data_IF_815781908236
#
_entry.id   IF_815781908236
#
_cell.length_a   1.000
_cell.length_b   1.000
_cell.length_c   1.000
_cell.angle_alpha   90.00
_cell.angle_beta   90.00
_cell.angle_gamma   90.00
#
_symmetry.space_group_name_H-M   'P 1'
#
loop_
_entity.id
_entity.type
_entity.pdbx_description
1 polymer ?
#
# COMPACT_ATOMS: atom_id res chain seq x y z
N UNK A 1 12.91 -15.50 33.36
CA UNK A 1 12.55 -14.30 33.34
C UNK A 1 11.44 -13.51 32.84
N UNK A 2 11.19 -12.61 33.81
CA UNK A 2 9.68 -11.74 33.29
C UNK A 2 9.83 -11.13 32.23
N UNK A 3 9.53 -11.18 31.06
CA UNK A 3 9.08 -10.23 29.98
C UNK A 3 8.22 -9.44 30.12
N UNK A 4 7.00 -9.40 31.09
CA UNK A 4 6.10 -8.45 31.03
C UNK A 4 6.31 -7.26 31.47
N UNK A 5 5.82 -6.13 30.53
CA UNK A 5 5.58 -5.05 31.23
C UNK A 5 4.84 -4.81 32.25
N UNK A 6 5.23 -4.03 33.13
CA UNK A 6 3.47 -3.91 34.21
C UNK A 6 2.78 -3.38 33.89
N UNK A 7 1.36 -4.09 34.02
CA UNK A 7 0.03 -3.67 33.13
C UNK A 7 -0.28 -4.01 31.67
N UNK A 8 0.68 -4.70 31.29
CA UNK A 8 0.46 -5.25 29.90
C UNK A 8 -0.01 -7.28 29.93
N UNK A 9 -0.58 -7.35 28.76
CA UNK A 9 -0.92 -8.52 29.20
C UNK A 9 -0.18 -9.16 28.25
N UNK A 10 0.68 -9.03 27.40
CA UNK A 10 1.24 -10.14 26.85
C UNK A 10 2.74 -9.80 27.58
N UNK A 11 3.85 -10.87 26.67
CA UNK A 11 5.16 -10.90 27.50
C UNK A 11 5.97 -10.27 26.32
N UNK A 12 7.44 -9.95 26.58
CA UNK A 12 7.92 -8.78 25.23
C UNK A 12 8.22 -9.82 24.28
N UNK A 13 8.76 -11.14 24.38
CA UNK A 13 8.53 -12.06 23.22
C UNK A 13 7.44 -12.33 22.56
N UNK A 14 6.27 -12.33 23.20
CA UNK A 14 5.07 -11.93 22.33
C UNK A 14 4.56 -11.47 21.44
N UNK A 15 5.15 -9.68 21.84
CA UNK A 15 5.19 -8.45 20.99
C UNK A 15 6.09 -8.36 20.04
N UNK A 16 7.28 -9.06 20.33
CA UNK A 16 8.48 -9.29 19.24
C UNK A 16 7.97 -10.41 18.09
N UNK A 17 6.79 -11.24 18.35
CA UNK A 17 7.15 -12.18 17.99
C UNK A 17 6.24 -11.57 16.84
N UNK A 18 4.88 -10.75 17.21
CA UNK A 18 4.09 -10.07 16.29
C UNK A 18 4.51 -9.10 15.68
N UNK A 19 5.51 -8.70 16.13
CA UNK A 19 6.13 -7.77 15.36
C UNK A 19 6.81 -8.29 13.92
N UNK A 20 8.06 -8.83 14.46
CA UNK A 20 8.71 -9.55 13.31
C UNK A 20 7.94 -10.09 11.87
N UNK A 21 6.63 -10.49 12.44
CA UNK A 21 5.84 -11.09 11.45
C UNK A 21 5.42 -10.10 10.29
N UNK A 22 5.49 -8.63 10.52
CA UNK A 22 5.56 -7.82 9.84
C UNK A 22 6.71 -7.43 8.91
N UNK A 23 7.76 -7.71 9.14
CA UNK A 23 8.90 -7.82 8.41
C UNK A 23 8.43 -8.37 7.57
N UNK A 24 8.35 -9.75 7.62
CA UNK A 24 8.20 -10.85 5.86
C UNK A 24 6.65 -10.25 5.22
N UNK A 25 5.59 -9.68 5.95
CA UNK A 25 4.60 -9.75 5.14
C UNK A 25 4.51 -8.60 4.79
N UNK A 26 4.98 -7.47 5.14
CA UNK A 26 5.75 -6.05 4.41
C UNK A 26 6.36 -6.25 3.05
N UNK A 27 7.64 -7.44 2.78
CA UNK A 27 8.47 -7.86 1.93
C UNK A 27 7.25 -8.49 1.13
N UNK A 28 6.73 -9.39 1.25
CA UNK A 28 5.74 -10.14 0.43
C UNK A 28 4.95 -9.05 -0.17
N UNK A 29 4.36 -8.33 0.63
CA UNK A 29 3.69 -7.49 0.02
C UNK A 29 4.09 -6.39 -1.24
N UNK A 30 5.33 -5.79 -1.09
CA UNK A 30 6.16 -4.95 -1.67
C UNK A 30 6.37 -5.85 -3.09
N UNK A 31 7.05 -7.12 -3.06
CA UNK A 31 6.90 -7.91 -4.09
C UNK A 31 5.80 -8.06 -5.24
N UNK A 32 4.65 -7.86 -4.87
CA UNK A 32 3.57 -7.85 -5.51
C UNK A 32 3.30 -6.61 -6.22
N UNK A 33 3.41 -5.63 -4.71
CA UNK A 33 3.26 -4.16 -5.27
C UNK A 33 3.66 -4.11 -6.41
N UNK A 34 5.35 -3.71 -6.16
CA UNK A 34 5.73 -2.96 -6.85
C UNK A 34 6.70 -3.43 -7.46
N UNK A 35 6.82 -4.60 -7.56
CA UNK A 35 8.05 -5.76 -8.28
C UNK A 35 7.35 -6.32 -9.62
N UNK A 36 6.32 -6.77 -9.47
CA UNK A 36 5.68 -7.35 -10.34
C UNK A 36 5.61 -6.82 -12.09
N UNK A 37 5.39 -5.60 -11.63
CA UNK A 37 5.70 -4.56 -12.73
C UNK A 37 6.26 -5.08 -13.28
N UNK A 38 7.52 -4.66 -12.71
CA UNK A 38 8.87 -4.80 -13.72
C UNK A 38 8.99 -6.21 -14.38
N UNK A 39 8.76 -6.96 -13.47
CA UNK A 39 9.15 -8.81 -13.66
C UNK A 39 8.07 -9.08 -14.92
N UNK A 40 7.14 -8.56 -14.99
CA UNK A 40 6.28 -8.96 -15.97
C UNK A 40 6.72 -8.35 -17.09
N UNK A 41 7.10 -7.21 -17.57
CA UNK A 41 7.83 -6.49 -18.93
C UNK A 41 9.12 -7.00 -18.66
N UNK A 42 9.81 -7.90 -18.23
CA UNK A 42 10.94 -8.44 -18.96
C UNK A 42 10.48 -9.72 -19.16
N UNK A 43 9.10 -10.64 -19.26
CA UNK A 43 8.86 -11.44 -19.40
C UNK A 43 8.60 -11.82 -21.08
N UNK A 44 9.37 -10.32 -22.15
CA UNK A 44 8.98 -10.43 -23.72
C UNK A 44 7.60 -11.03 -24.02
N UNK A 45 6.83 -10.49 -23.33
CA UNK A 45 5.25 -10.64 -23.53
C UNK A 45 4.61 -9.05 -24.03
N UNK A 46 3.77 -9.19 -24.61
CA UNK A 46 3.12 -7.43 -25.40
C UNK A 46 2.83 -6.96 -23.61
N UNK A 47 2.82 -5.50 -23.58
CA UNK A 47 2.71 -5.09 -22.55
C UNK A 47 1.51 -4.64 -22.26
N UNK A 48 0.54 -4.71 -23.43
CA UNK A 48 -1.28 -4.44 -23.46
C UNK A 48 -1.69 -5.15 -22.83
N UNK A 49 -1.34 -6.40 -23.01
CA UNK A 49 -1.57 -7.68 -22.57
C UNK A 49 -1.30 -8.15 -21.31
N UNK A 50 -0.15 -7.72 -20.85
CA UNK A 50 0.63 -8.18 -19.59
C UNK A 50 -0.48 -6.84 -19.04
N UNK A 51 -0.79 -5.77 -18.61
CA UNK A 51 -1.46 -4.83 -18.64
C UNK A 51 -2.92 -5.03 -17.80
N UNK A 52 -3.68 -5.12 -19.10
CA UNK A 52 -4.78 -5.98 -18.84
C UNK A 52 -4.95 -7.33 -18.27
N UNK A 53 -4.23 -8.27 -18.06
CA UNK A 53 -4.21 -9.34 -17.23
C UNK A 53 -4.08 -8.80 -15.88
N UNK A 54 -2.71 -7.96 -15.73
CA UNK A 54 -2.51 -7.49 -14.26
C UNK A 54 -3.90 -6.89 -13.80
N UNK A 55 -4.41 -5.99 -14.55
CA UNK A 55 -5.79 -5.47 -14.17
C UNK A 55 -7.05 -6.27 -13.14
N UNK A 56 -6.78 -7.39 -14.30
CA UNK A 56 -8.21 -8.26 -13.91
C UNK A 56 -7.63 -8.62 -12.49
N UNK A 57 -6.46 -9.40 -12.68
CA UNK A 57 -6.22 -10.18 -11.66
C UNK A 57 -5.91 -8.98 -10.08
N UNK A 58 -5.61 -7.49 -10.26
CA UNK A 58 -5.48 -6.77 -9.23
C UNK A 58 -7.04 -6.50 -8.68
N UNK A 59 -8.14 -6.83 -9.84
CA UNK A 59 -9.28 -5.74 -9.55
C UNK A 59 -9.98 -7.25 -8.71
N UNK A 60 -9.80 -8.32 -9.04
CA UNK A 60 -10.37 -9.58 -8.38
C UNK A 60 -9.70 -9.34 -6.92
N UNK A 61 -8.20 -8.80 -6.78
CA UNK A 61 -8.02 -8.93 -5.27
C UNK A 61 -8.96 -8.03 -4.31
N UNK A 62 -9.50 -7.08 -5.17
CA UNK A 62 -10.06 -5.62 -4.68
C UNK A 62 -11.65 -6.02 -4.01
N UNK A 63 -12.36 -7.35 -5.05
CA UNK A 63 -13.68 -7.56 -5.04
C UNK A 63 -13.63 -9.06 -3.92
N UNK A 64 -12.73 -9.69 -3.50
CA UNK A 64 -12.55 -10.86 -3.18
C UNK A 64 -12.53 -10.87 -1.68
N UNK A 65 -11.98 -9.50 -1.10
CA UNK A 65 -11.77 -9.18 0.33
C UNK A 65 -13.19 -9.04 0.65
N UNK A 66 -14.25 -9.17 0.73
CA UNK A 66 -15.41 -9.80 1.75
C UNK A 66 -16.10 -11.35 1.40
N UNK A 67 -15.70 -11.71 0.45
CA UNK A 67 -15.99 -13.12 0.41
C UNK A 67 -14.69 -13.57 1.37
N UNK A 68 -13.14 -13.27 1.68
CA UNK A 68 -13.53 -14.05 2.43
C UNK A 68 -13.08 -12.89 4.06
N UNK A 69 -13.42 -12.00 4.09
CA UNK A 69 -14.03 -11.76 5.60
C UNK A 69 -15.09 -12.95 5.77
N UNK A 70 -15.89 -13.09 5.22
CA UNK A 70 -16.97 -13.82 5.47
C UNK A 70 -16.76 -15.32 5.87
N UNK A 71 -15.62 -15.52 4.89
CA UNK A 71 -15.43 -17.49 4.91
C UNK A 71 -14.69 -17.44 6.34
N UNK A 72 -13.63 -16.46 6.67
CA UNK A 72 -12.59 -16.16 7.86
C UNK A 72 -13.66 -15.94 8.92
N UNK A 73 -14.91 -15.24 8.78
CA UNK A 73 -16.07 -15.51 10.45
C UNK A 73 -16.75 -16.70 10.51
N UNK A 74 -17.02 -17.39 9.30
CA UNK A 74 -17.65 -18.89 9.11
C UNK A 74 -16.89 -19.85 9.80
N UNK A 75 -15.63 -19.74 9.05
CA UNK A 75 -14.74 -21.11 9.90
C UNK A 75 -14.44 -21.19 10.82
N UNK A 76 -14.61 -22.48 11.92
CA UNK A 76 -14.13 -22.58 13.48
C UNK A 76 -13.64 -23.53 13.04
N UNK A 77 -12.27 -23.73 14.12
CA UNK A 77 -11.48 -24.75 13.85
C UNK A 77 -11.51 -25.41 15.66
N UNK A 78 -11.36 -26.63 15.52
CA UNK A 78 -11.60 -27.93 16.34
C UNK A 78 -10.97 -27.31 17.57
N UNK A 79 -9.81 -26.53 17.82
CA UNK A 79 -9.11 -25.83 19.01
C UNK A 79 -9.85 -24.87 19.56
N UNK A 80 -10.82 -24.32 18.72
CA UNK A 80 -11.66 -23.00 19.15
C UNK A 80 -11.01 -21.63 18.83
N UNK A 81 -10.28 -22.09 18.09
CA UNK A 81 -9.23 -20.64 17.54
C UNK A 81 -9.52 -20.10 16.33
N UNK A 82 -9.66 -18.99 16.17
CA UNK A 82 -10.07 -18.70 14.78
C UNK A 82 -8.74 -18.00 14.13
N UNK A 83 -7.74 -16.96 14.67
CA UNK A 83 -6.65 -16.05 13.74
C UNK A 83 -5.68 -17.17 13.53
N UNK A 84 -5.10 -17.94 14.36
CA UNK A 84 -4.01 -18.69 14.63
C UNK A 84 -3.44 -20.01 14.13
N UNK A 85 -4.93 -20.84 13.61
CA UNK A 85 -4.66 -21.64 12.42
C UNK A 85 -4.62 -21.00 10.82
N UNK A 86 -5.15 -19.77 10.41
CA UNK A 86 -4.36 -19.41 9.31
C UNK A 86 -3.87 -18.68 9.62
N UNK A 87 -2.96 -18.51 10.12
CA UNK A 87 -1.61 -17.71 10.05
C UNK A 87 -0.68 -18.49 9.99
N UNK A 88 -0.90 -19.74 10.42
CA UNK A 88 0.52 -21.23 10.20
C UNK A 88 -0.04 -21.43 8.96
N UNK A 89 -1.42 -21.47 8.62
CA UNK A 89 -1.53 -22.16 7.08
C UNK A 89 -0.68 -21.38 6.17
N UNK A 90 -1.00 -19.65 6.48
CA UNK A 90 -0.40 -19.23 5.50
C UNK A 90 0.70 -18.53 5.29
N UNK A 91 1.68 -18.78 6.51
CA UNK A 91 3.13 -18.72 6.49
C UNK A 91 3.69 -19.98 6.39
N UNK A 92 2.99 -21.46 6.43
CA UNK A 92 3.63 -22.69 5.43
C UNK A 92 3.65 -21.96 3.91
N UNK A 93 2.11 -21.55 3.50
CA UNK A 93 1.94 -21.66 2.09
C UNK A 93 2.39 -19.93 1.19
N UNK A 94 2.42 -18.92 2.02
CA UNK A 94 3.33 -18.32 1.52
C UNK A 94 4.48 -18.10 0.36
N UNK A 95 5.70 -18.50 0.82
CA UNK A 95 6.93 -18.94 0.43
C UNK A 95 6.35 -19.57 -1.37
N UNK A 96 5.92 -20.85 -0.77
CA UNK A 96 5.08 -21.40 -2.14
C UNK A 96 4.89 -20.79 -3.14
N UNK A 97 3.77 -20.08 -2.75
CA UNK A 97 2.89 -19.26 -3.90
C UNK A 97 3.74 -18.07 -4.48
N UNK A 98 4.91 -17.67 -3.76
CA UNK A 98 5.66 -16.49 -4.34
C UNK A 98 6.79 -16.82 -4.64
N UNK A 99 6.97 -18.25 -4.77
CA UNK A 99 8.21 -19.06 -5.70
C UNK A 99 7.12 -19.09 -7.12
N UNK A 100 6.32 -19.78 -6.84
CA UNK A 100 5.22 -19.86 -8.06
C UNK A 100 5.10 -18.93 -9.43
N UNK A 101 4.32 -17.55 -8.18
CA UNK A 101 4.03 -16.73 -9.29
C UNK A 101 5.13 -16.06 -10.19
N UNK A 102 6.48 -16.33 -9.27
CA UNK A 102 7.31 -15.12 -9.84
C UNK A 102 8.61 -16.62 -10.49
N UNK A 103 8.14 -17.66 -11.17
CA UNK A 103 8.88 -18.31 -11.45
C UNK A 103 8.21 -19.33 -13.06
N UNK A 104 7.69 -18.17 -13.96
CA UNK A 104 7.19 -18.42 -14.92
C UNK A 104 8.08 -19.06 -16.00
N UNK A 105 7.68 -20.25 -16.40
CA UNK A 105 8.41 -20.85 -17.39
C UNK A 105 9.09 -20.07 -18.83
N UNK A 106 10.16 -19.90 -18.84
CA UNK A 106 10.86 -19.42 -19.81
C UNK A 106 10.11 -19.67 -21.57
N UNK A 107 9.81 -21.40 -21.45
CA UNK A 107 9.90 -22.17 -22.42
C UNK A 107 8.00 -21.69 -23.15
N UNK A 108 7.21 -21.12 -22.24
CA UNK A 108 6.26 -21.09 -22.58
C UNK A 108 5.77 -20.21 -23.80
N UNK A 109 4.98 -20.29 -24.40
CA UNK A 109 4.19 -19.10 -24.81
C UNK A 109 3.84 -17.97 -24.66
N UNK A 110 3.51 -16.89 -25.12
CA UNK A 110 2.55 -15.73 -24.65
C UNK A 110 1.67 -15.91 -23.67
N UNK A 111 0.73 -16.23 -24.46
CA UNK A 111 -0.89 -17.04 -23.58
C UNK A 111 -1.00 -17.91 -23.05
N UNK A 112 0.63 -18.94 -22.31
CA UNK A 112 1.17 -19.49 -21.69
C UNK A 112 1.55 -19.01 -20.40
N UNK A 113 2.27 -17.84 -20.49
CA UNK A 113 3.10 -17.14 -19.67
C UNK A 113 1.61 -16.40 -18.78
N UNK A 114 1.29 -15.66 -19.90
CA UNK A 114 -0.34 -14.55 -19.20
C UNK A 114 -1.12 -15.58 -18.44
N UNK A 115 -1.53 -16.86 -18.71
CA UNK A 115 -2.12 -17.85 -17.55
C UNK A 115 -1.45 -18.07 -16.74
N UNK A 116 -0.40 -18.67 -17.05
CA UNK A 116 0.61 -18.91 -15.55
C UNK A 116 0.30 -17.60 -14.40
N UNK A 117 0.56 -16.31 -15.11
CA UNK A 117 0.72 -15.44 -14.16
C UNK A 117 -1.00 -14.79 -13.69
N UNK A 118 -2.03 -15.20 -14.17
CA UNK A 118 -3.05 -14.73 -13.91
C UNK A 118 -3.25 -15.98 -12.43
N UNK A 119 -2.92 -17.02 -13.17
CA UNK A 119 -3.63 -18.49 -12.05
C UNK A 119 -2.51 -18.38 -11.12
N UNK A 120 -1.74 -17.90 -11.02
CA UNK A 120 -0.62 -17.92 -10.23
C UNK A 120 -0.89 -16.81 -8.80
N UNK A 121 -1.02 -15.47 -9.62
CA UNK A 121 -1.44 -14.41 -8.69
C UNK A 121 -2.65 -14.53 -8.24
N UNK A 122 -3.77 -15.30 -8.37
CA UNK A 122 -5.11 -15.47 -8.01
C UNK A 122 -4.96 -16.58 -6.69
N UNK A 123 -4.06 -17.57 -6.93
CA UNK A 123 -3.48 -18.27 -5.45
C UNK A 123 -2.91 -17.09 -4.71
N UNK A 124 -1.62 -16.73 -5.06
CA UNK A 124 -0.72 -15.89 -4.09
C UNK A 124 -2.18 -14.80 -3.12
N UNK A 125 -2.57 -14.06 -4.25
CA UNK A 125 -3.86 -13.17 -3.44
C UNK A 125 -4.81 -14.21 -2.70
N UNK A 126 -4.85 -14.99 -2.64
CA UNK A 126 -5.66 -16.23 -1.70
C UNK A 126 -4.80 -16.07 -0.61
N UNK A 127 -3.53 -16.56 -0.50
CA UNK A 127 -3.12 -16.88 0.33
C UNK A 127 -2.46 -15.70 1.43
N UNK A 128 -2.20 -14.53 0.32
CA UNK A 128 -1.65 -13.27 1.52
C UNK A 128 -2.63 -12.68 2.15
N UNK A 129 -3.90 -12.97 1.85
CA UNK A 129 -5.21 -12.48 2.63
C UNK A 129 -5.13 -13.27 3.85
N UNK A 130 -4.73 -14.51 3.91
CA UNK A 130 -4.38 -15.28 5.19
C UNK A 130 -3.32 -14.30 5.42
N UNK A 131 -2.65 -13.72 5.12
CA UNK A 131 -1.61 -13.37 6.04
C UNK A 131 -1.92 -11.95 6.63
N UNK A 132 -2.75 -11.66 6.06
CA UNK A 132 -3.55 -10.35 6.32
C UNK A 132 -4.53 -9.69 7.57
N UNK A 133 -6.05 -10.37 7.09
CA UNK A 133 -6.91 -10.49 8.21
C UNK A 133 -6.57 -11.14 9.18
N UNK A 134 -6.35 -12.53 9.68
CA UNK A 134 -5.85 -13.10 10.69
C UNK A 134 -5.00 -12.12 11.74
N UNK A 135 -3.99 -11.83 10.84
CA UNK A 135 -2.68 -10.93 11.76
C UNK A 135 -3.49 -9.88 12.72
N UNK A 136 -4.23 -9.18 11.72
CA UNK A 136 -4.62 -7.80 12.75
C UNK A 136 -6.01 -8.37 13.27
N UNK A 137 -7.03 -9.03 13.10
CA UNK A 137 -7.41 -9.88 14.06
C UNK A 137 -7.05 -10.23 15.08
N UNK A 138 -5.75 -10.86 15.34
CA UNK A 138 -5.60 -11.29 16.28
C UNK A 138 -4.76 -10.74 17.18
N UNK A 139 -4.90 -9.25 17.28
CA UNK A 139 -4.06 -8.03 17.67
C UNK A 139 -5.36 -7.52 18.88
N UNK A 140 -6.95 -8.05 18.66
CA UNK A 140 -7.99 -8.30 19.70
C UNK A 140 -8.41 -9.09 20.27
N UNK A 141 -7.48 -10.32 20.13
CA UNK A 141 -7.11 -11.20 21.06
C UNK A 141 -5.66 -11.51 21.91
N UNK A 142 -4.81 -10.72 21.63
CA UNK A 142 -3.73 -10.60 22.33
C UNK A 142 -3.86 -9.58 23.57
N UNK A 143 -4.88 -8.44 23.14
CA UNK A 143 -4.73 -7.53 24.74
C UNK A 143 -5.83 -6.88 24.51
N UNK A 144 -6.74 -6.37 25.31
CA UNK A 144 -7.66 -5.42 26.00
C UNK A 144 -7.62 -4.19 26.46
N UNK A 145 -5.70 -4.24 26.71
CA UNK A 145 -5.38 -2.76 27.56
C UNK A 145 -5.02 -1.34 26.40
N UNK A 146 -6.11 -0.77 26.62
CA UNK A 146 -5.49 0.28 25.62
C UNK A 146 -4.24 0.92 25.24
N UNK A 147 -3.38 0.92 26.19
CA UNK A 147 -2.03 1.27 25.83
C UNK A 147 -1.10 0.91 25.31
N UNK A 148 -1.19 -0.36 25.74
CA UNK A 148 -1.03 -1.80 24.66
C UNK A 148 -0.82 -1.88 23.38
N UNK A 149 -1.60 -2.08 23.45
CA UNK A 149 -2.68 -2.25 22.10
C UNK A 149 -2.00 -1.27 20.84
N UNK A 150 -2.24 0.47 21.37
CA UNK A 150 -1.17 1.11 20.90
C UNK A 150 0.39 1.21 20.74
N UNK A 151 0.76 0.77 21.70
CA UNK A 151 2.38 0.45 21.57
C UNK A 151 2.23 -0.74 20.51
N UNK A 152 1.79 -1.81 20.68
CA UNK A 152 1.75 -2.79 19.37
C UNK A 152 1.55 -2.14 17.84
N UNK A 153 0.40 -1.35 17.66
CA UNK A 153 0.35 -0.59 16.22
C UNK A 153 1.61 0.32 15.77
N UNK A 154 1.97 1.11 17.22
CA UNK A 154 3.17 2.18 16.90
C UNK A 154 4.47 1.52 16.74
N UNK A 155 4.87 0.43 17.15
CA UNK A 155 5.89 -0.06 16.59
C UNK A 155 6.40 -1.40 15.72
N UNK A 156 4.67 -1.76 15.37
CA UNK A 156 4.45 -2.18 14.26
C UNK A 156 5.04 -1.53 13.15
N UNK A 157 4.42 -0.10 13.14
CA UNK A 157 4.48 0.35 12.10
C UNK A 157 6.44 0.27 11.64
N UNK A 158 7.04 0.45 12.70
CA UNK A 158 8.69 0.30 12.66
C UNK A 158 9.11 -0.74 12.20
N UNK A 159 8.31 -2.07 12.22
CA UNK A 159 8.82 -3.27 11.61
C UNK A 159 8.72 -3.16 9.98
N UNK A 160 7.23 -2.90 10.10
CA UNK A 160 6.66 -3.06 8.31
C UNK A 160 8.09 -1.67 7.82
N UNK A 161 7.97 -0.96 7.99
CA UNK A 161 9.42 0.16 7.53
C UNK A 161 10.26 -0.97 7.19
N UNK A 162 11.32 -2.01 7.94
CA UNK A 162 12.10 -2.43 8.09
C UNK A 162 11.82 -3.53 6.82
N UNK A 163 10.67 -3.92 6.76
CA UNK A 163 10.10 -4.51 5.59
C UNK A 163 10.49 -4.31 4.53
N UNK A 164 10.03 -2.66 4.23
CA UNK A 164 9.78 -2.28 3.05
C UNK A 164 11.64 -1.85 2.90
N UNK A 165 11.82 -1.63 3.59
CA UNK A 165 14.03 -1.12 3.44
C UNK A 165 14.54 -2.36 2.75
N UNK A 166 14.23 -3.65 3.49
CA UNK A 166 14.87 -5.38 3.10
C UNK A 166 14.76 -5.15 1.66
N UNK A 167 13.05 -4.96 1.67
CA UNK A 167 12.99 -5.12 0.07
C UNK A 167 13.45 -3.82 -1.15
N UNK A 168 13.53 -2.89 -1.03
CA UNK A 168 13.86 -1.55 -1.47
C UNK A 168 15.66 -1.58 -1.68
N UNK A 169 16.27 -2.70 -0.75
CA UNK A 169 17.50 -2.55 -1.07
C UNK A 169 18.27 -3.98 -1.34
N UNK A 170 17.60 -5.26 -0.74
CA UNK A 170 17.89 -6.52 -1.04
C UNK A 170 17.95 -7.09 -2.55
N UNK A 171 16.41 -6.73 -3.02
CA UNK A 171 15.82 -6.80 -4.57
C UNK A 171 16.81 -6.61 -5.65
N UNK A 172 17.15 -5.03 -5.62
CA UNK A 172 17.79 -4.40 -6.80
C UNK A 172 19.31 -4.89 -6.39
N UNK A 173 19.83 -5.25 -5.05
CA UNK A 173 21.40 -5.99 -5.31
C UNK A 173 21.47 -7.25 -5.84
N UNK A 174 20.26 -8.18 -5.42
CA UNK A 174 20.64 -9.27 -6.19
C UNK A 174 20.28 -9.65 -7.83
N UNK A 175 19.06 -8.18 -8.15
CA UNK A 175 18.96 -8.90 -9.38
C UNK A 175 20.02 -7.61 -10.36
N UNK A 176 20.53 -7.14 -9.61
CA UNK A 176 21.49 -6.07 -10.46
C UNK A 176 22.81 -6.48 -11.55
N UNK A 177 22.77 -5.73 -12.57
CA UNK A 177 24.23 -5.81 -13.26
C UNK A 177 24.94 -6.39 -12.55
N UNK A 178 25.09 -5.92 -11.20
CA UNK A 178 26.79 -6.60 -10.51
C UNK A 178 26.96 -7.78 -9.97
N UNK A 179 25.74 -8.62 -9.51
CA UNK A 179 25.40 -10.04 -9.29
C UNK A 179 24.68 -10.46 -9.56
N UNK A 180 23.55 -10.33 -10.63
CA UNK A 180 23.46 -11.29 -11.83
C UNK A 180 22.21 -12.46 -11.01
N UNK A 181 21.90 -11.87 -10.18
CA UNK A 181 21.16 -13.12 -9.76
C UNK A 181 19.81 -13.23 -10.58
N UNK A 182 18.60 -14.43 -11.19
CA UNK A 182 17.31 -14.38 -11.78
C UNK A 182 16.69 -13.43 -10.38
N UNK A 183 15.63 -12.91 -11.00
CA UNK A 183 14.29 -12.64 -10.35
C UNK A 183 13.67 -13.97 -9.58
N UNK A 184 13.78 -14.53 -10.29
CA UNK A 184 13.04 -16.31 -9.82
C UNK A 184 13.72 -16.52 -8.44
N UNK A 185 15.19 -16.63 -8.70
CA UNK A 185 16.20 -17.06 -7.59
C UNK A 185 16.04 -16.08 -6.40
N UNK A 186 15.77 -14.74 -6.77
CA UNK A 186 16.26 -13.20 -5.59
C UNK A 186 14.63 -13.46 -4.75
N UNK A 187 13.85 -13.61 -5.53
CA UNK A 187 12.15 -13.82 -5.39
C UNK A 187 12.55 -14.94 -4.37
N UNK A 188 12.57 -16.24 -4.61
CA UNK A 188 12.68 -17.27 -4.06
C UNK A 188 13.95 -16.97 -2.53
N UNK A 189 14.83 -16.31 -2.83
CA UNK A 189 15.59 -15.96 -1.72
C UNK A 189 14.74 -15.08 -0.16
N UNK A 190 14.52 -13.74 -1.41
CA UNK A 190 13.57 -12.80 -0.22
C UNK A 190 12.32 -13.71 0.64
N UNK A 191 11.90 -15.03 -0.27
CA UNK A 191 10.54 -15.56 0.34
C UNK A 191 11.05 -16.33 1.18
N UNK A 192 12.03 -16.75 1.61
CA UNK A 192 12.31 -17.50 2.39
C UNK A 192 12.78 -16.77 3.95
N UNK A 193 13.21 -15.78 3.31
CA UNK A 193 13.69 -14.87 4.58
C UNK A 193 11.93 -13.92 5.25
N UNK A 194 11.75 -13.99 4.18
CA UNK A 194 10.53 -13.50 4.57
C UNK A 194 9.76 -14.48 5.82
N UNK A 195 9.74 -15.89 4.85
CA UNK A 195 8.84 -16.88 5.73
C UNK A 195 9.31 -16.84 7.50
N UNK A 196 10.55 -17.13 7.57
CA UNK A 196 11.42 -17.20 8.56
C UNK A 196 11.21 -15.73 9.65
N UNK A 197 10.39 -14.93 9.50
CA UNK A 197 9.95 -13.94 10.18
C UNK A 197 9.25 -14.38 10.76
N UNK A 198 7.79 -14.47 10.06
CA UNK A 198 6.78 -14.64 10.39
C UNK A 198 6.20 -16.39 11.42
N UNK A 199 7.21 -16.82 11.40
CA UNK A 199 7.36 -18.08 12.10
C UNK A 199 7.04 -18.25 13.26
N UNK A 200 8.16 -17.47 14.26
CA UNK A 200 7.47 -17.18 15.38
C UNK A 200 6.49 -16.75 16.10
N UNK A 201 5.21 -16.19 15.42
CA UNK A 201 4.33 -15.55 15.40
C UNK A 201 3.43 -16.93 15.62
N UNK A 202 3.43 -17.49 14.27
CA UNK A 202 2.76 -18.56 13.84
C UNK A 202 2.96 -19.86 15.25
N UNK A 203 4.28 -19.82 15.73
CA UNK A 203 4.63 -20.81 16.20
C UNK A 203 4.06 -20.56 18.40
N UNK A 204 3.86 -19.12 17.86
CA UNK A 204 3.34 -18.83 19.69
C UNK A 204 2.11 -19.89 19.96
N UNK A 205 2.90 -20.08 21.06
CA UNK A 205 2.09 -21.16 21.47
C UNK A 205 0.83 -20.41 21.92
N UNK A 206 -0.12 -20.85 22.30
CA UNK A 206 -1.04 -20.40 22.54
C UNK A 206 -1.47 -19.70 24.09
N UNK A 207 -0.55 -19.39 24.06
CA UNK A 207 -0.37 -18.73 25.16
C UNK A 207 -1.04 -17.56 25.40
N UNK A 208 -0.77 -16.94 24.46
CA UNK A 208 -1.26 -15.79 24.54
C UNK A 208 -2.75 -15.63 23.78
N UNK A 209 -2.79 -16.75 23.29
CA UNK A 209 -4.05 -17.04 22.68
C UNK A 209 -4.94 -17.37 23.46
N UNK A 210 -4.61 -17.49 24.51
CA UNK A 210 -5.90 -17.73 25.11
C UNK A 210 -6.85 -16.79 25.45
N UNK A 211 -7.40 -17.15 24.40
CA UNK A 211 -8.27 -15.48 24.31
C UNK A 211 -9.26 -16.10 25.02
N UNK A 212 -8.83 -15.15 25.69
CA UNK A 212 -9.81 -14.41 26.30
C UNK A 212 -10.96 -13.79 26.14
N UNK A 213 -10.77 -13.12 25.14
CA UNK A 213 -11.79 -12.91 24.51
C UNK A 213 -11.88 -13.02 23.25
N UNK A 214 -12.90 -13.42 22.87
CA UNK A 214 -13.75 -13.93 21.52
C UNK A 214 -13.44 -12.92 20.30
N UNK A 215 -12.95 -13.72 19.53
CA UNK A 215 -12.36 -12.10 18.37
C UNK A 215 -14.43 -11.76 17.88
N UNK A 216 -14.34 -10.27 17.55
CA UNK A 216 -15.51 -9.45 17.21
C UNK A 216 -15.27 -10.36 15.75
N UNK A 217 -16.78 -10.54 15.05
CA UNK A 217 -16.66 -10.38 13.86
C UNK A 217 -16.73 -8.78 12.87
N UNK A 218 -16.12 -8.84 12.01
CA UNK A 218 -16.18 -7.58 10.77
C UNK A 218 -17.20 -7.91 10.14
N UNK A 219 -17.52 -6.33 10.16
CA UNK A 219 -18.72 -6.34 8.89
C UNK A 219 -17.85 -6.19 7.43
N UNK A 220 -18.61 -6.80 7.04
CA UNK A 220 -18.45 -7.02 5.21
C UNK A 220 -19.25 -6.43 4.46
N UNK A 221 -18.60 -5.84 3.65
CA UNK A 221 -19.75 -4.56 2.71
C UNK A 221 -19.37 -5.47 1.22
N UNK A 222 -20.50 -4.98 0.51
CA UNK A 222 -20.30 -5.25 -1.19
C UNK A 222 -20.15 -4.01 -1.71
N UNK A 223 -19.12 -4.17 -2.91
CA UNK A 223 -18.75 -2.79 -3.49
C UNK A 223 -20.26 -2.03 -4.01
N UNK A 224 -21.24 -2.87 -4.11
CA UNK A 224 -22.69 -1.98 -4.65
C UNK A 224 -23.16 -1.26 -3.31
N UNK A 225 -23.28 -2.03 -1.96
CA UNK A 225 -23.45 -0.48 -0.76
C UNK A 225 -22.68 -0.23 -1.06
N UNK A 226 -21.13 -0.38 -1.04
CA UNK A 226 -20.43 1.19 -0.56
C UNK A 226 -20.67 2.11 -1.65
N UNK A 227 -20.99 2.20 -2.95
CA UNK A 227 -21.15 2.92 -3.87
C UNK A 227 -22.55 3.81 -3.58
N UNK A 228 -23.41 2.92 -2.84
CA UNK A 228 -24.61 3.07 -2.47
C UNK A 228 -24.67 4.45 -1.11
N UNK A 229 -23.74 3.82 -0.55
CA UNK A 229 -23.15 5.03 0.46
C UNK A 229 -22.47 6.09 -0.17
N UNK A 230 -21.61 6.17 -0.61
CA UNK A 230 -20.79 6.88 -1.43
C UNK A 230 -21.41 7.89 -2.05
N UNK A 231 -22.32 7.89 -2.45
CA UNK A 231 -23.34 8.71 -3.33
C UNK A 231 -23.79 9.65 -2.45
N UNK A 232 -24.12 8.86 -1.28
CA UNK A 232 -24.51 9.72 0.01
C UNK A 232 -24.44 10.63 0.66
N UNK A 233 -22.63 10.17 0.85
CA UNK A 233 -21.99 11.15 1.41
C UNK A 233 -20.77 11.91 0.88
N UNK A 234 -21.26 13.09 0.52
CA UNK A 234 -20.29 13.91 -0.36
C UNK A 234 -19.23 14.36 0.04
N UNK A 235 -18.79 14.60 1.05
CA UNK A 235 -17.11 14.58 1.77
C UNK A 235 -16.76 13.80 1.30
N UNK A 236 -17.08 12.52 1.54
CA UNK A 236 -16.81 11.32 1.43
C UNK A 236 -16.35 10.41 -0.09
N UNK A 237 -17.45 11.05 -1.10
CA UNK A 237 -16.99 10.95 -2.02
C UNK A 237 -15.69 12.35 -2.84
N UNK A 238 -15.98 13.17 -2.32
CA UNK A 238 -14.83 14.41 -2.58
C UNK A 238 -13.54 13.87 -2.18
N UNK A 239 -13.45 13.67 -1.00
CA UNK A 239 -12.14 13.18 -0.87
C UNK A 239 -11.68 11.90 -1.17
N UNK A 240 -12.16 10.68 -1.46
CA UNK A 240 -11.91 9.68 -1.90
C UNK A 240 -12.21 9.68 -4.17
N UNK A 241 -12.64 11.11 -4.10
CA UNK A 241 -12.19 11.06 -5.64
C UNK A 241 -10.89 11.28 -5.53
N UNK A 242 -10.75 12.63 -4.54
CA UNK A 242 -9.00 13.14 -4.65
C UNK A 242 -7.59 11.71 -4.50
N UNK A 243 -8.04 10.93 -3.86
CA UNK A 243 -7.71 10.18 -3.06
C UNK A 243 -7.51 9.45 -3.99
N UNK A 244 -8.14 8.98 -5.15
CA UNK A 244 -8.24 7.53 -6.21
C UNK A 244 -7.68 8.39 -7.37
N UNK A 245 -7.63 9.58 -8.06
CA UNK A 245 -7.08 10.39 -8.49
C UNK A 245 -5.67 10.42 -8.36
N UNK A 246 -4.98 10.93 -7.21
CA UNK A 246 -3.87 10.86 -7.07
C UNK A 246 -3.13 9.27 -7.16
N UNK A 247 -3.50 8.30 -6.24
CA UNK A 247 -2.69 7.13 -6.22
C UNK A 247 -3.44 5.81 -7.27
N UNK A 248 -4.42 6.52 -8.41
CA UNK A 248 -4.64 5.50 -9.22
C UNK A 248 -3.52 5.94 -10.52
N UNK A 249 -3.01 7.57 -10.46
CA UNK A 249 -1.67 7.52 -11.27
C UNK A 249 -0.09 7.33 -10.81
N UNK A 250 -0.03 7.13 -9.45
CA UNK A 250 1.07 6.85 -8.75
C UNK A 250 1.72 5.82 -9.42
N UNK A 251 2.34 5.96 -10.51
CA UNK A 251 2.59 4.85 -11.34
C UNK A 251 4.55 5.06 -11.48
N UNK A 252 4.86 5.76 -10.94
CA UNK A 252 6.53 5.93 -10.71
C UNK A 252 7.17 4.49 -9.76
N UNK A 253 6.06 4.04 -9.21
CA UNK A 253 7.22 2.68 -8.09
C UNK A 253 7.39 1.68 -9.16
N UNK A 254 5.84 1.73 -10.17
CA UNK A 254 6.20 0.36 -10.72
C UNK A 254 7.32 0.06 -12.17
N UNK A 255 8.19 1.57 -12.04
CA UNK A 255 9.16 1.61 -12.65
C UNK A 255 10.29 2.41 -12.58
N UNK A 256 10.39 2.15 -11.18
CA UNK A 256 11.71 3.04 -11.07
C UNK A 256 12.76 2.02 -11.40
N UNK A 257 12.52 0.76 -11.54
CA UNK A 257 13.75 -0.27 -11.73
C UNK A 257 14.67 -0.08 -13.17
N UNK A 258 13.44 0.24 -13.91
CA UNK A 258 13.71 0.92 -15.52
C UNK A 258 14.36 2.18 -15.16
N UNK A 259 13.78 3.47 -15.15
CA UNK A 259 14.67 4.65 -15.01
C UNK A 259 16.16 4.39 -14.65
N UNK A 260 16.13 3.80 -13.48
CA UNK A 260 17.36 3.70 -12.79
C UNK A 260 18.25 2.53 -13.80
N UNK A 261 17.96 1.34 -14.58
CA UNK A 261 18.65 0.95 -15.76
C UNK A 261 18.93 1.74 -16.95
N UNK A 262 17.81 2.50 -17.45
CA UNK A 262 17.57 3.08 -18.75
C UNK A 262 18.09 4.45 -18.57
N UNK A 263 17.45 5.30 -17.55
CA UNK A 263 18.04 6.84 -17.76
C UNK A 263 19.52 6.77 -16.70
N UNK A 264 19.43 6.11 -15.89
CA UNK A 264 20.63 5.80 -14.87
C UNK A 264 22.03 5.52 -15.04
N UNK A 265 21.80 4.29 -15.82
CA UNK A 265 22.69 3.61 -16.02
C UNK A 265 23.12 2.72 -15.34
N UNK A 266 22.41 2.09 -14.52
CA UNK A 266 22.62 1.72 -13.34
C UNK A 266 21.20 0.87 -12.47
N UNK A 267 20.83 -0.16 -12.55
CA UNK A 267 19.75 -0.48 -11.66
C UNK A 267 19.99 -0.16 -10.29
N UNK A 268 21.20 -0.41 -9.92
CA UNK A 268 21.35 0.05 -8.45
C UNK A 268 20.75 1.42 -7.79
N UNK A 269 20.77 2.25 -8.83
CA UNK A 269 20.06 3.51 -8.10
C UNK A 269 19.09 3.44 -7.87
N UNK A 270 17.84 2.40 -8.01
CA UNK A 270 16.78 2.43 -7.05
C UNK A 270 16.99 2.36 -5.80
N UNK A 271 17.89 1.88 -5.54
CA UNK A 271 18.21 2.07 -3.97
C UNK A 271 18.62 3.44 -3.93
N UNK A 272 19.51 3.92 -4.16
CA UNK A 272 19.26 5.72 -3.98
C UNK A 272 17.80 6.28 -4.09
N UNK A 273 16.96 5.84 -5.24
CA UNK A 273 15.71 6.84 -4.83
C UNK A 273 14.43 6.21 -4.09
N UNK A 274 14.54 5.19 -3.66
CA UNK A 274 13.65 4.47 -2.52
C UNK A 274 14.46 4.86 -1.40
N UNK A 275 15.63 5.04 -0.83
CA UNK A 275 15.64 6.03 0.55
C UNK A 275 15.16 7.16 0.41
N UNK A 276 15.74 8.06 -0.70
CA UNK A 276 15.37 9.47 -0.89
C UNK A 276 13.80 9.51 -0.83
N UNK A 277 12.95 8.91 -0.79
CA UNK A 277 11.57 8.37 -0.55
C UNK A 277 11.12 7.67 0.42
N UNK A 278 11.91 7.74 1.01
CA UNK A 278 11.57 6.86 2.57
C UNK A 278 12.65 7.65 4.08
N UNK A 279 13.44 8.42 3.65
CA UNK A 279 14.29 9.04 4.91
C UNK A 279 13.74 10.13 5.31
N UNK A 280 13.50 10.89 4.37
CA UNK A 280 13.06 12.44 4.21
C UNK A 280 10.85 12.50 4.74
N UNK A 281 10.85 11.23 4.63
CA UNK A 281 9.14 10.89 4.85
C UNK A 281 9.68 10.96 6.57
N UNK A 282 10.51 10.19 7.05
CA UNK A 282 10.55 9.84 8.65
C UNK A 282 10.89 10.93 9.88
N UNK A 283 11.61 11.94 8.69
CA UNK A 283 11.34 13.69 9.55
C UNK A 283 10.78 14.17 9.44
N UNK A 284 9.41 14.46 8.23
CA UNK A 284 8.17 14.73 8.12
C UNK A 284 7.16 13.91 9.58
N UNK A 285 7.15 12.36 9.40
CA UNK A 285 6.09 12.02 10.22
C UNK A 285 6.70 12.65 12.06
N UNK A 286 8.13 12.98 12.18
CA UNK A 286 8.28 13.51 13.60
C UNK A 286 7.76 14.51 13.90
N UNK A 287 7.48 15.77 12.60
CA UNK A 287 7.01 16.61 12.34
C UNK A 287 5.59 16.54 13.38
N UNK A 288 4.97 15.64 12.29
CA UNK A 288 3.33 15.66 12.13
C UNK A 288 2.49 16.03 13.34
N UNK A 289 2.60 15.51 14.82
CA UNK A 289 1.99 16.10 15.88
C UNK A 289 2.05 17.54 16.34
N UNK A 290 3.13 17.91 15.97
CA UNK A 290 3.35 20.04 16.02
C UNK A 290 2.78 20.35 15.21
N UNK A 291 2.63 20.08 13.90
CA UNK A 291 1.88 20.45 12.46
C UNK A 291 0.48 20.12 12.88
N UNK A 292 -0.08 19.23 13.35
CA UNK A 292 -1.38 19.13 13.28
C UNK A 292 -2.25 19.61 15.09
N UNK A 293 -1.11 20.11 15.65
CA UNK A 293 -1.65 20.66 16.68
C UNK A 293 -2.05 22.36 16.36
N UNK A 294 -1.31 22.78 15.51
CA UNK A 294 -1.11 24.13 14.49
C UNK A 294 -2.29 24.26 13.25
N UNK A 295 -2.23 23.32 12.65
CA UNK A 295 -3.00 23.68 11.55
C UNK A 295 -4.01 22.29 11.31
N UNK A 296 -4.71 23.19 10.55
CA UNK A 296 -6.34 22.66 9.81
C UNK A 296 -5.40 21.03 9.08
N UNK A 297 -6.13 20.09 9.31
CA UNK A 297 -5.41 18.56 8.63
C UNK A 297 -5.44 18.83 6.96
N UNK A 298 -7.15 19.33 6.82
CA UNK A 298 -7.26 19.57 5.28
C UNK A 298 -6.50 20.42 4.92
N UNK A 299 -6.60 21.72 5.27
CA UNK A 299 -5.58 22.62 4.68
C UNK A 299 -3.88 22.33 4.56
N UNK A 300 -3.80 21.56 5.47
CA UNK A 300 -1.98 20.80 4.98
C UNK A 300 -2.11 19.80 3.72
N UNK A 301 -3.44 19.30 3.96
CA UNK A 301 -3.64 18.59 2.92
C UNK A 301 -3.11 19.34 1.45
N UNK A 302 -3.99 20.19 0.94
CA UNK A 302 -4.35 20.73 0.28
C UNK A 302 -2.96 21.73 -0.16
N UNK A 303 -2.56 22.12 0.62
CA UNK A 303 -0.87 23.06 -0.10
C UNK A 303 0.00 22.54 -0.04
N UNK A 304 0.33 20.81 0.82
CA UNK A 304 1.09 19.74 0.61
C UNK A 304 0.77 19.42 -1.31
N UNK A 305 -0.44 19.38 -1.41
CA UNK A 305 -0.45 18.68 -2.70
C UNK A 305 0.08 19.60 -3.89
N UNK A 306 -0.15 21.07 -3.37
CA UNK A 306 0.02 22.07 -4.49
C UNK A 306 1.57 22.08 -4.26
N UNK A 307 2.32 22.01 -3.20
CA UNK A 307 3.50 21.92 -3.69
C UNK A 307 4.30 20.77 -3.93
N UNK A 308 3.43 19.50 -4.00
CA UNK A 308 3.96 18.81 -5.18
C UNK A 308 3.77 18.74 -6.53
N UNK A 309 2.95 19.26 -6.94
CA UNK A 309 2.27 19.66 -8.19
C UNK A 309 3.28 20.52 -8.58
N UNK A 310 3.73 21.62 -8.11
CA UNK A 310 5.13 22.77 -8.37
C UNK A 310 6.02 21.85 -8.44
N UNK A 311 6.66 21.03 -7.54
CA UNK A 311 7.69 20.29 -7.70
C UNK A 311 7.87 19.32 -8.45
N UNK A 312 7.31 18.52 -8.39
CA UNK A 312 7.05 17.86 -9.46
C UNK A 312 7.34 17.94 -11.02
N UNK A 313 6.35 19.20 -11.15
CA UNK A 313 6.73 19.66 -12.73
C UNK A 313 7.56 20.72 -12.70
N UNK A 314 8.43 21.04 -11.95
CA UNK A 314 10.04 21.20 -12.25
C UNK A 314 10.86 20.30 -12.06
N UNK A 315 10.81 19.15 -11.29
CA UNK A 315 11.39 17.73 -11.52
C UNK A 315 11.23 17.26 -13.35
N UNK A 316 10.26 17.11 -13.74
CA UNK A 316 9.82 16.62 -14.87
C UNK A 316 10.53 17.98 -16.05
N UNK A 317 10.27 18.72 -16.00
CA UNK A 317 10.91 19.84 -17.02
C UNK A 317 12.24 20.10 -16.92
N UNK A 318 12.85 19.54 -15.33
CA UNK A 318 14.57 19.99 -15.35
C UNK A 318 15.08 18.99 -15.96
N UNK A 319 14.60 17.47 -15.42
CA UNK A 319 14.93 16.55 -16.08
C UNK A 319 15.87 15.72 -15.29
N UNK A 320 16.47 14.66 -15.79
CA UNK A 320 17.35 13.14 -14.60
C UNK A 320 18.99 13.66 -15.50
N UNK A 321 19.18 14.38 -16.38
CA UNK A 321 20.49 14.86 -16.68
C UNK A 321 21.56 15.19 -15.63
N UNK A 322 20.76 16.52 -15.06
CA UNK A 322 21.93 16.84 -13.70
C UNK A 322 21.54 16.04 -12.15
N UNK A 323 22.40 15.51 -12.27
CA UNK A 323 21.98 14.14 -11.22
C UNK A 323 21.67 14.81 -9.97
N UNK A 324 22.79 15.46 -9.34
CA UNK A 324 22.73 16.44 -8.16
C UNK A 324 21.27 17.09 -8.18
N UNK A 325 20.91 17.33 -9.01
CA UNK A 325 20.17 18.64 -9.17
C UNK A 325 18.38 17.65 -8.54
N UNK A 326 18.54 16.51 -9.59
CA UNK A 326 17.19 15.51 -9.69
C UNK A 326 17.47 15.28 -8.41
N UNK A 327 18.33 14.68 -7.75
CA UNK A 327 18.60 13.81 -6.49
C UNK A 327 18.05 15.11 -4.99
N UNK A 328 18.11 16.28 -5.42
CA UNK A 328 18.30 16.88 -4.42
C UNK A 328 16.68 17.81 -4.51
N UNK A 329 15.81 18.05 -5.48
CA UNK A 329 14.77 18.01 -5.70
C UNK A 329 14.24 16.92 -5.37
N UNK A 330 14.24 15.54 -5.31
CA UNK A 330 13.14 14.32 -5.09
C UNK A 330 13.71 14.23 -3.99
N UNK A 331 14.67 14.81 -3.21
CA UNK A 331 14.71 14.93 -1.73
C UNK A 331 13.74 15.82 -0.72
N UNK A 332 13.38 16.93 -1.21
CA UNK A 332 12.78 18.00 -0.83
C UNK A 332 11.53 17.78 -1.30
N UNK A 333 11.11 17.05 -2.18
CA UNK A 333 9.72 16.85 -2.51
C UNK A 333 9.04 15.82 -1.90
N UNK A 334 9.91 14.86 -1.42
CA UNK A 334 9.20 13.72 -0.58
C UNK A 334 8.82 14.28 0.60
N UNK A 335 9.37 15.12 1.85
CA UNK A 335 8.99 15.82 2.47
C UNK A 335 7.18 16.07 2.69
N UNK A 336 6.73 16.95 1.63
CA UNK A 336 5.23 17.16 1.65
C UNK A 336 4.77 15.93 0.66
N UNK A 337 5.31 15.43 0.00
CA UNK A 337 4.70 13.74 -0.45
C UNK A 337 4.65 12.85 1.13
N UNK A 338 5.41 12.87 1.84
CA UNK A 338 5.37 12.36 2.74
C UNK A 338 4.10 12.41 3.84
N UNK A 339 3.97 13.80 3.95
CA UNK A 339 2.59 14.44 4.75
C UNK A 339 1.53 14.09 4.05
N UNK A 340 1.30 13.83 3.05
CA UNK A 340 -0.09 13.76 2.26
C UNK A 340 -0.08 12.16 2.62
N UNK A 341 0.67 11.43 2.54
CA UNK A 341 0.70 10.16 2.84
C UNK A 341 -0.02 9.95 4.52
N UNK A 342 0.72 10.84 5.36
CA UNK A 342 0.72 10.21 6.66
C UNK A 342 -1.07 11.10 6.77
N UNK A 343 -1.60 11.81 6.20
CA UNK A 343 -2.72 11.88 6.32
C UNK A 343 -3.59 11.37 5.30
N UNK A 344 -3.14 11.06 4.54
CA UNK A 344 -4.60 10.43 3.59
C UNK A 344 -5.76 9.89 4.17
N UNK A 345 -5.44 9.08 5.35
CA UNK A 345 -6.65 7.76 6.32
C UNK A 345 -7.21 8.51 7.16
N UNK A 346 -6.84 10.10 7.56
CA UNK A 346 -7.32 11.03 8.72
C UNK A 346 -8.42 11.41 8.49
N UNK A 347 -8.86 11.58 6.73
CA UNK A 347 -10.26 11.92 6.91
C UNK A 347 -11.41 10.93 6.66
N UNK A 348 -10.98 9.65 6.66
CA UNK A 348 -12.19 8.86 6.30
C UNK A 348 -12.86 8.61 7.76
N UNK A 349 -12.30 8.82 9.06
CA UNK A 349 -13.37 8.79 10.39
C UNK A 349 -13.68 11.06 10.45
N UNK A 350 -12.87 11.70 9.68
CA UNK A 350 -14.12 12.86 10.00
C UNK A 350 -15.58 12.51 9.15
N UNK A 351 -15.31 11.76 7.53
CA UNK A 351 -16.19 12.30 7.13
C UNK A 351 -17.58 11.10 7.61
N UNK A 352 -16.89 10.08 8.16
CA UNK A 352 -18.03 9.13 8.65
C UNK A 352 -18.48 10.05 10.10
N UNK A 353 -18.11 10.99 10.78
CA UNK A 353 -19.19 12.16 12.06
C UNK A 353 -19.51 12.72 10.76
N UNK A 354 -19.37 12.90 9.78
CA UNK A 354 -20.37 14.18 8.99
C UNK A 354 -21.22 13.54 8.08
N UNK A 355 -20.95 12.17 7.73
CA UNK A 355 -22.27 11.16 7.81
C UNK A 355 -22.66 11.07 8.67
N UNK A 356 -22.75 10.42 9.93
CA UNK A 356 -23.63 10.52 11.30
C UNK A 356 -24.20 11.61 11.38
N UNK A 357 -23.65 12.77 11.64
CA UNK A 357 -24.22 14.29 11.55
C UNK A 357 -25.23 14.39 10.97
N UNK A 358 -25.20 13.86 9.19
CA UNK A 358 -26.09 14.95 8.55
C UNK A 358 -27.50 13.56 8.56
N UNK A 359 -26.96 12.24 9.08
CA UNK A 359 -28.15 11.33 8.59
C UNK A 359 -29.14 10.79 10.05
N UNK A 360 -28.28 11.09 10.85
CA UNK A 360 -28.30 10.40 12.54
C UNK A 360 -28.05 8.83 12.65
N UNK A 361 -27.43 8.40 11.84
CA UNK A 361 -27.42 6.70 11.87
C UNK A 361 -25.51 6.99 11.62
N UNK A 362 -25.22 6.11 12.56
CA UNK A 362 -23.40 5.60 12.15
C UNK A 362 -23.36 4.29 11.22
N UNK A 363 -22.06 4.88 10.47
CA UNK A 363 -21.54 4.32 9.63
C UNK A 363 -20.22 3.55 9.31
N UNK A 364 -19.80 4.17 10.32
CA UNK A 364 -18.38 4.03 10.49
C UNK A 364 -17.79 2.64 9.77
N UNK A 365 -18.12 1.84 9.87
CA UNK A 365 -17.92 0.19 9.35
C UNK A 365 -17.97 0.64 7.74
N UNK A 366 -18.86 1.15 6.75
CA UNK A 366 -18.76 1.10 5.68
C UNK A 366 -17.86 2.25 5.04
N UNK A 367 -18.00 2.96 5.94
CA UNK A 367 -17.03 4.25 5.84
C UNK A 367 -15.52 3.98 5.80
N UNK A 368 -15.27 2.69 6.66
CA UNK A 368 -13.64 2.14 6.08
C UNK A 368 -13.83 1.04 5.01
N UNK A 369 -14.62 0.38 4.91
CA UNK A 369 -14.52 -0.44 3.65
C UNK A 369 -14.49 0.03 2.24
N UNK A 370 -14.91 1.76 2.16
CA UNK A 370 -14.00 2.52 1.12
C UNK A 370 -13.07 2.73 0.94
N UNK A 371 -12.61 2.97 2.27
CA UNK A 371 -11.28 3.02 2.49
C UNK A 371 -10.18 2.44 1.84
N UNK A 372 -10.89 0.87 2.08
CA UNK A 372 -9.69 0.07 1.79
C UNK A 372 -9.79 -0.57 0.50
N UNK A 373 -11.45 -0.54 0.00
CA UNK A 373 -11.06 -0.86 -1.01
C UNK A 373 -10.64 0.43 -2.12
N UNK A 374 -10.84 1.33 -2.19
CA UNK A 374 -9.95 2.91 -2.74
C UNK A 374 -8.41 2.16 -2.88
N UNK A 375 -8.11 1.32 -1.56
CA UNK A 375 -6.89 1.71 -1.54
C UNK A 375 -6.15 0.93 -2.55
N UNK A 376 -7.33 -0.59 -2.39
CA UNK A 376 -7.13 -1.95 -3.42
C UNK A 376 -7.59 -1.37 -4.73
N UNK A 377 -8.10 -1.11 -5.22
CA UNK A 377 -8.55 -0.58 -6.81
C UNK A 377 -7.46 0.19 -7.22
N UNK A 378 -6.90 1.59 -6.61
CA UNK A 378 -5.81 2.40 -7.08
C UNK A 378 -4.59 1.72 -7.17
N UNK A 379 -4.49 0.62 -6.61
CA UNK A 379 -2.98 0.12 -6.89
C UNK A 379 -3.25 -0.98 -7.28
N UNK A 380 -4.34 -1.72 -7.97
CA UNK A 380 -4.49 -2.14 -9.15
C UNK A 380 -4.35 -1.29 -10.66
N UNK A 381 -4.98 -0.24 -10.43
CA UNK A 381 -5.06 0.67 -11.35
C UNK A 381 -3.66 1.35 -11.86
N UNK A 382 -2.70 1.61 -10.83
CA UNK A 382 -1.55 2.62 -10.90
C UNK A 382 -0.75 1.58 -11.65
N UNK A 383 -0.47 0.31 -11.44
CA UNK A 383 0.36 -0.85 -11.69
C UNK A 383 0.35 -1.30 -13.02
N UNK A 384 -1.43 -1.35 -13.57
CA UNK A 384 -1.52 -1.59 -15.35
C UNK A 384 -1.47 -0.34 -16.08
N UNK A 385 -2.08 0.49 -15.55
CA UNK A 385 -0.97 1.74 -16.28
C UNK A 385 -0.27 2.08 -16.25
N UNK A 386 1.35 1.62 -16.12
CA UNK A 386 1.90 1.68 -16.03
C UNK A 386 2.69 0.84 -17.01
N UNK A 387 2.60 0.05 -17.19
CA UNK A 387 2.50 -0.98 -18.10
C UNK A 387 2.23 -0.60 -19.59
N UNK A 388 0.62 0.15 -19.64
CA UNK A 388 -0.28 0.14 -20.76
C UNK A 388 0.51 1.41 -21.30
N UNK A 389 0.85 2.56 -20.34
CA UNK A 389 1.31 3.87 -20.96
C UNK A 389 2.68 3.19 -21.55
N UNK A 390 3.68 2.70 -20.99
CA UNK A 390 4.82 2.30 -21.81
C UNK A 390 4.75 1.51 -23.20
N UNK A 391 3.56 0.76 -22.95
CA UNK A 391 3.80 0.21 -24.54
C UNK A 391 3.03 0.89 -25.63
N UNK A 392 2.15 1.97 -25.10
CA UNK A 392 1.92 3.32 -26.04
C UNK A 392 3.24 3.59 -26.51
N UNK A 393 4.15 3.60 -25.55
CA UNK A 393 5.37 4.80 -26.11
C UNK A 393 6.39 3.93 -27.03
N UNK A 394 6.01 2.93 -27.17
CA UNK A 394 6.33 1.75 -28.00
C UNK A 394 7.94 1.48 -27.49
N UNK A 395 7.36 0.69 -26.10
CA UNK A 395 8.45 0.21 -25.42
C UNK A 395 8.84 -1.13 -25.84
N UNK A 396 9.87 -1.97 -26.34
CA UNK A 396 10.38 -3.06 -27.06
C UNK A 396 10.43 -3.88 -25.47
N UNK A 397 9.61 -5.12 -25.18
CA UNK A 397 9.59 -5.98 -24.23
C UNK A 397 10.36 -6.77 -24.70
N UNK A 398 11.49 -7.15 -23.64
CA UNK A 398 12.72 -7.93 -23.86
C UNK A 398 12.39 -8.78 -22.92
N UNK A 399 12.98 -10.56 -23.05
CA UNK A 399 12.72 -11.51 -21.84
C UNK A 399 14.08 -11.66 -21.23
N UNK A 400 14.04 -11.16 -20.06
CA UNK A 400 15.70 -11.03 -19.52
C UNK A 400 15.30 -11.68 -17.90
N UNK A 401 15.90 -12.32 -17.44
CA UNK A 401 15.90 -13.12 -15.71
C UNK A 401 16.50 -12.14 -14.96
N UNK A 402 17.26 -11.00 -15.43
CA UNK A 402 18.16 -10.14 -14.27
C UNK A 402 18.80 -8.99 -15.50
N UNK A 403 18.83 -7.73 -14.28
CA UNK A 403 19.11 -6.75 -15.24
C UNK A 403 20.74 -6.95 -15.78
N UNK A 404 21.26 -7.92 -15.16
CA UNK A 404 22.65 -8.21 -15.33
C UNK A 404 22.50 -8.67 -17.34
N UNK A 405 21.36 -9.65 -17.14
CA UNK A 405 21.56 -10.68 -18.77
C UNK A 405 20.60 -9.49 -19.39
N UNK A 406 19.68 -8.50 -18.57
CA UNK A 406 19.50 -7.21 -19.70
C UNK A 406 20.07 -6.48 -20.37
N UNK A 407 21.11 -6.08 -19.81
CA UNK A 407 22.17 -5.70 -20.12
C UNK A 407 23.08 -6.25 -21.14
N UNK A 408 23.20 -7.50 -20.77
CA UNK A 408 24.21 -8.72 -21.98
C UNK A 408 23.56 -8.18 -23.55
N UNK A 409 22.18 -8.30 -23.35
CA UNK A 409 21.35 -8.36 -24.65
C UNK A 409 21.97 -7.10 -25.38
N UNK A 410 21.79 -5.90 -24.61
CA UNK A 410 22.64 -4.95 -25.23
C UNK A 410 21.26 -4.35 -26.30
N UNK A 411 20.17 -4.41 -26.14
CA UNK A 411 18.95 -4.19 -26.59
C UNK A 411 18.63 -2.64 -26.28
N UNK A 412 18.41 -1.73 -27.17
CA UNK A 412 18.34 -0.16 -27.42
C UNK A 412 16.62 0.63 -27.23
N UNK A 413 16.15 0.43 -26.45
CA UNK A 413 14.85 1.15 -26.20
C UNK A 413 14.80 2.79 -27.05
N UNK A 414 13.85 2.98 -27.78
CA UNK A 414 13.83 4.03 -28.67
C UNK A 414 13.99 5.55 -28.00
N UNK A 415 14.44 6.44 -28.49
CA UNK A 415 14.28 8.06 -27.64
C UNK A 415 12.87 7.98 -27.37
N UNK A 416 11.63 7.87 -28.12
CA UNK A 416 10.06 8.19 -27.67
C UNK A 416 10.05 6.77 -26.62
N UNK A 417 10.56 6.13 -26.54
CA UNK A 417 10.43 4.76 -25.31
C UNK A 417 11.03 5.53 -24.04
N UNK A 418 11.82 5.74 -24.16
CA UNK A 418 12.65 6.44 -23.06
C UNK A 418 11.79 7.91 -22.78
N UNK A 419 11.55 8.44 -23.38
CA UNK A 419 10.87 9.39 -23.14
C UNK A 419 9.59 9.55 -22.50
N UNK A 420 8.51 8.34 -22.84
CA UNK A 420 8.02 7.68 -22.22
C UNK A 420 8.26 7.27 -20.81
N UNK A 421 8.97 6.65 -20.79
CA UNK A 421 9.56 5.95 -19.44
C UNK A 421 9.43 7.28 -18.26
N UNK A 422 9.89 8.68 -19.08
CA UNK A 422 10.40 9.89 -18.07
C UNK A 422 8.79 10.24 -17.70
N UNK A 423 7.79 10.16 -18.83
CA UNK A 423 6.92 10.70 -18.92
C UNK A 423 5.64 9.51 -17.23
N UNK A 424 6.49 8.52 -17.36
CA UNK A 424 5.19 7.44 -16.26
C UNK A 424 5.91 8.11 -15.41
N UNK A 425 7.26 7.86 -15.06
CA UNK A 425 7.89 7.82 -13.82
C UNK A 425 7.61 9.81 -13.19
N UNK A 426 7.79 10.72 -13.84
CA UNK A 426 7.74 12.02 -13.56
C UNK A 426 6.41 12.78 -13.50
N UNK A 427 5.96 12.93 -14.70
CA UNK A 427 4.77 13.15 -15.05
C UNK A 427 3.26 12.84 -15.12
N UNK A 428 3.38 11.42 -14.89
CA UNK A 428 1.56 11.19 -14.82
C UNK A 428 1.45 11.52 -13.27
N UNK A 429 2.05 10.48 -12.33
CA UNK A 429 1.40 11.32 -10.95
C UNK A 429 1.56 12.70 -10.82
N UNK A 430 1.83 13.45 -11.54
CA UNK A 430 1.89 15.24 -11.11
C UNK A 430 -0.13 15.21 -11.68
N UNK A 431 -0.16 14.55 -13.03
CA UNK A 431 -1.40 14.65 -13.61
C UNK A 431 -2.37 14.08 -12.44
N UNK A 432 -2.26 13.10 -12.04
CA UNK A 432 -3.06 12.46 -10.49
C UNK A 432 -3.52 13.80 -9.33
N UNK A 433 -2.40 14.30 -9.22
CA UNK A 433 -2.38 15.34 -8.07
C UNK A 433 -2.98 16.69 -8.71
N UNK A 434 -3.03 17.28 -10.17
CA UNK A 434 -3.54 18.38 -10.52
C UNK A 434 -5.27 17.74 -10.57
N UNK A 435 -5.81 16.57 -10.70
CA UNK A 435 -7.00 16.02 -10.91
C UNK A 435 -7.34 16.14 -9.53
N UNK A 436 -6.78 15.55 -8.54
CA UNK A 436 -6.98 15.45 -7.25
C UNK A 436 -7.31 17.05 -6.38
N UNK A 437 -6.58 17.97 -7.08
CA UNK A 437 -6.79 19.31 -6.58
C UNK A 437 -8.75 19.92 -6.71
N UNK A 438 -8.75 19.68 -7.90
CA UNK A 438 -10.62 19.47 -8.24
C UNK A 438 -11.10 19.21 -7.24
N UNK A 439 -11.00 17.99 -7.15
CA UNK A 439 -12.01 17.27 -5.93
C UNK A 439 -11.53 17.85 -4.65
N UNK A 440 -10.88 18.16 -4.59
CA UNK A 440 -10.40 18.91 -3.08
C UNK A 440 -11.17 20.41 -2.40
N UNK A 441 -11.17 20.76 -3.88
CA UNK A 441 -12.06 22.21 -3.85
C UNK A 441 -13.31 22.52 -3.19
N UNK A 442 -13.86 21.16 -3.90
CA UNK A 442 -15.09 20.59 -2.59
C UNK A 442 -15.17 20.15 -1.45
N UNK A 443 -14.27 19.85 -0.74
CA UNK A 443 -14.23 19.56 0.58
C UNK A 443 -14.38 20.57 1.77
N UNK A 444 -15.03 20.51 2.31
CA UNK A 444 -15.29 21.85 3.30
C UNK A 444 -15.28 21.74 4.14
N UNK A 445 -15.22 20.36 5.44
CA UNK A 445 -14.71 20.00 6.22
C UNK A 445 -13.81 20.31 7.09
N UNK A 446 -13.50 20.81 7.83
CA UNK A 446 -12.33 21.05 8.72
C UNK A 446 -12.11 20.39 10.63
N UNK A 447 -11.52 20.81 10.70
CA UNK A 447 -10.97 20.07 11.93
C UNK A 447 -11.82 20.48 13.10
N UNK A 448 -12.23 21.63 13.20
CA UNK A 448 -13.39 22.40 14.18
C UNK A 448 -14.38 21.81 14.21
N UNK A 449 -15.20 21.72 12.72
CA UNK A 449 -16.54 21.61 12.79
C UNK A 449 -16.66 20.01 12.79
N UNK A 450 -15.65 19.29 12.51
CA UNK A 450 -15.52 17.59 12.45
C UNK A 450 -15.91 17.54 13.95
N UNK A 451 -15.05 18.35 15.23
CA UNK A 451 -15.34 18.04 16.47
C UNK A 451 -16.91 18.17 17.08
N UNK A 452 -16.73 19.42 16.54
CA UNK A 452 -18.30 19.85 17.05
C UNK A 452 -19.66 18.47 16.66
N UNK A 453 -19.30 18.42 15.13
CA UNK A 453 -20.19 17.14 15.04
C UNK A 453 -19.72 15.72 15.34
N UNK A 454 -19.04 15.72 16.05
CA UNK A 454 -18.55 14.61 16.58
C UNK A 454 -19.08 14.88 18.21
N UNK A 455 -19.65 15.66 19.00
CA UNK A 455 -19.99 15.99 20.11
C UNK A 455 -21.04 15.99 19.99
N UNK A 456 -21.42 16.51 19.03
CA UNK A 456 -23.65 16.03 18.87
C UNK A 456 -23.59 14.62 18.12
N UNK A 457 -23.00 14.06 17.99
CA UNK A 457 -23.00 12.40 18.08
C UNK A 457 -22.97 11.85 18.64
N UNK A 458 -22.12 12.16 19.39
CA UNK A 458 -21.70 11.65 21.22
C UNK A 458 -22.83 11.62 21.88
N UNK A 459 -24.09 12.83 21.81
CA UNK A 459 -24.77 13.51 22.13
C UNK A 459 -24.08 14.08 23.95
N UNK A 460 -23.25 14.93 23.39
CA UNK A 460 -22.77 16.20 24.38
C UNK A 460 -23.54 17.19 24.25
N UNK A 461 -23.30 17.70 22.84
CA UNK A 461 -24.65 18.96 22.81
C UNK A 461 -25.69 18.74 21.86
N UNK A 462 -26.13 19.73 21.89
CA UNK A 462 -27.72 19.46 20.85
C UNK A 462 -27.73 19.35 19.18
N UNK A 463 -28.39 19.31 18.74
CA UNK A 463 -28.57 19.38 17.46
C UNK A 463 -28.15 21.36 17.05
N UNK A 464 -29.26 21.95 17.66
CA UNK A 464 -29.30 23.17 17.78
C UNK A 464 -28.05 24.16 18.17
N UNK A 465 -27.28 23.72 19.31
CA UNK A 465 -26.17 23.66 19.72
C UNK A 465 -24.79 23.75 19.30
N UNK A 466 -24.80 22.54 18.00
CA UNK A 466 -24.19 22.22 17.38
C UNK A 466 -24.42 23.26 16.03
N UNK A 467 -25.55 23.67 15.46
CA UNK A 467 -25.33 24.53 14.03
C UNK A 467 -25.09 26.16 14.50
N UNK A 468 -25.14 26.57 15.88
CA UNK A 468 -24.80 27.73 16.28
C UNK A 468 -23.15 27.84 16.21
N UNK A 469 -22.39 26.63 16.40
CA UNK A 469 -21.14 26.69 16.64
C UNK A 469 -20.37 26.33 15.16
N UNK A 470 -21.04 25.63 14.69
CA UNK A 470 -20.00 25.02 12.81
C UNK A 470 -19.87 26.65 12.20
N UNK A 471 -18.91 26.87 11.54
CA UNK A 471 -18.37 27.77 10.64
C UNK A 471 -19.14 27.97 9.85
N UNK A 472 -20.01 26.82 9.01
CA UNK A 472 -21.25 27.12 8.14
C UNK A 472 -22.11 26.04 7.68
N UNK A 473 -23.18 26.38 7.36
CA UNK A 473 -24.22 25.38 7.33
C UNK A 473 -24.26 24.07 6.16
N UNK A 474 -24.05 22.90 7.01
CA UNK A 474 -23.66 21.45 6.08
C UNK A 474 -25.01 21.08 5.65
#
# INVERSE_FOLDING_TARGET
>A
MADKHPGYMTTFKERLSYWTYFIGQNIYYNITAAFISTYLAMQGVNLAKVAIVLLIVKIWDAVNDPIFGFIFDKVKFKNGQKSLPWLRISTALIPIVTIILFSIPSALGETGKLVWFGAAYVLWDTVYTLTDIPAYAMLNTMTDNLPERNTLLSVNRVFSGAGVLIYGVVLPILISENVGMSASLAIATLSIFSALTMVPLSLXXXXXXXXXXPEEEDENFSPRQMFSYLGKNKYLLTYYGGYCATDALKTSAAVTLFVSFYLFGNSLYSIVLNLLNMVPGVFAAMLMPTILKKLDKFKTLFWCNIVNIILGLVIFFVGYENRALFLTLTCVRTVPMSIVGILAFMFTPDCAEYGQYKSGISAKGITFAIQTFSVKITAAVSSSLALALLGCFHWISVEAESFEALKALNIQQSAGALEGLWIVYALVPVIGMIISTFFYLGYKLNDKDVQIMARCNAGEITREEAESMLSRKY
#
